data_IF_830306007850
#
_entry.id   IF_830306007850
#
_cell.length_a   1.000
_cell.length_b   1.000
_cell.length_c   1.000
_cell.angle_alpha   90.00
_cell.angle_beta   90.00
_cell.angle_gamma   90.00
#
_symmetry.space_group_name_H-M   'P 1'
#
loop_
_entity.id
_entity.type
_entity.pdbx_description
1 polymer ?
#
# COMPACT_ATOMS: atom_id res chain seq x y z
N UNK A 1 -5.36 -26.64 -3.56
CA UNK A 1 -4.36 -25.13 -3.67
C UNK A 1 -4.32 -23.95 -3.32
N UNK A 2 -3.49 -23.42 -3.40
CA UNK A 2 -3.31 -21.72 -2.15
C UNK A 2 -3.28 -20.93 -3.19
N UNK A 3 -3.71 -20.06 -2.84
CA UNK A 3 -4.12 -18.36 -3.30
C UNK A 3 -4.04 -17.38 -2.24
N UNK A 4 -3.93 -16.22 -3.48
CA UNK A 4 -4.02 -14.86 -2.54
C UNK A 4 -5.17 -13.57 -3.04
N UNK A 5 -6.14 -12.78 -2.32
CA UNK A 5 -7.09 -12.51 -2.57
C UNK A 5 -6.57 -10.72 -2.09
N UNK A 6 -6.83 -9.75 -3.15
CA UNK A 6 -7.01 -7.85 -2.45
C UNK A 6 -8.22 -7.89 -2.85
N UNK A 7 -8.81 -6.54 -2.12
CA UNK A 7 -10.23 -5.76 -1.91
C UNK A 7 -9.73 -4.61 -1.50
N UNK A 8 -10.30 -3.64 -1.82
CA UNK A 8 -9.97 -2.42 -0.95
C UNK A 8 -11.62 -2.11 -0.17
N UNK A 9 -12.68 -2.74 -0.52
CA UNK A 9 -13.72 -2.39 0.40
C UNK A 9 -14.32 -3.96 1.08
N UNK A 10 -14.85 -4.28 1.87
CA UNK A 10 -15.30 -5.17 2.78
C UNK A 10 -16.57 -6.13 1.92
N UNK A 11 -17.35 -5.18 1.60
CA UNK A 11 -18.02 -5.91 0.79
C UNK A 11 -17.78 -6.53 -0.39
N UNK A 12 -16.36 -5.98 -1.23
CA UNK A 12 -15.95 -6.59 -2.67
C UNK A 12 -15.16 -7.84 -2.36
N UNK A 13 -14.46 -7.39 -0.79
CA UNK A 13 -13.88 -8.82 -0.20
C UNK A 13 -14.55 -10.07 0.46
N UNK A 14 -16.10 -10.06 0.77
CA UNK A 14 -17.31 -10.66 0.91
C UNK A 14 -17.44 -11.56 0.14
N UNK A 15 -17.93 -10.25 -1.28
CA UNK A 15 -18.34 -11.10 -2.46
C UNK A 15 -17.20 -11.91 -3.46
N UNK A 16 -16.22 -12.12 -3.17
CA UNK A 16 -14.94 -12.37 -3.83
C UNK A 16 -14.81 -13.78 -3.24
N UNK A 17 -14.96 -13.90 -1.89
CA UNK A 17 -14.64 -15.14 -0.45
C UNK A 17 -15.88 -16.32 -0.97
N UNK A 18 -17.54 -15.45 -1.21
CA UNK A 18 -18.38 -16.24 -1.66
C UNK A 18 -18.85 -16.55 -2.98
N UNK A 19 -18.10 -15.70 -4.12
CA UNK A 19 -17.37 -16.42 -4.85
C UNK A 19 -16.61 -17.93 -5.19
N UNK A 20 -15.55 -17.50 -4.36
CA UNK A 20 -14.56 -18.91 -4.45
C UNK A 20 -15.46 -19.96 -3.74
N UNK A 21 -15.85 -19.64 -2.51
CA UNK A 21 -16.42 -21.01 -1.77
C UNK A 21 -17.47 -21.66 -3.02
N UNK A 22 -18.15 -20.79 -3.81
CA UNK A 22 -19.15 -21.53 -4.82
C UNK A 22 -18.50 -21.93 -5.74
N UNK A 23 -17.75 -21.49 -6.37
CA UNK A 23 -17.14 -22.14 -7.58
C UNK A 23 -16.53 -22.75 -7.20
N UNK A 24 -15.46 -23.62 -6.09
CA UNK A 24 -14.76 -24.97 -5.73
C UNK A 24 -16.09 -25.64 -5.98
N UNK A 25 -17.09 -25.57 -4.37
CA UNK A 25 -17.93 -27.00 -4.78
C UNK A 25 -18.92 -26.84 -6.26
N UNK A 26 -18.94 -26.17 -7.17
CA UNK A 26 -19.76 -26.15 -8.33
C UNK A 26 -18.69 -27.22 -9.23
N UNK A 27 -17.00 -26.59 -8.95
CA UNK A 27 -16.15 -27.42 -9.85
C UNK A 27 -16.03 -29.14 -9.47
N UNK A 28 -15.96 -29.42 -7.88
CA UNK A 28 -16.60 -30.77 -7.07
C UNK A 28 -17.10 -31.32 -7.76
N UNK A 29 -18.77 -30.80 -7.94
CA UNK A 29 -19.61 -31.01 -7.99
C UNK A 29 -19.98 -31.85 -9.72
N UNK A 30 -19.24 -30.96 -10.80
CA UNK A 30 -18.79 -31.10 -11.78
C UNK A 30 -18.70 -32.21 -12.53
N UNK A 31 -17.09 -32.71 -11.40
CA UNK A 31 -16.32 -33.15 -11.70
C UNK A 31 -16.81 -34.87 -10.89
N UNK A 32 -17.48 -34.56 -9.99
CA UNK A 32 -18.13 -36.20 -9.61
C UNK A 32 -17.12 -36.59 -8.49
N UNK A 33 -16.56 -35.28 -8.04
CA UNK A 33 -15.32 -35.34 -6.88
C UNK A 33 -15.69 -34.97 -5.65
N UNK A 34 -15.84 -35.64 -4.49
CA UNK A 34 -15.19 -34.95 -3.13
C UNK A 34 -15.40 -33.61 -3.06
N UNK A 35 -16.19 -33.36 -2.22
CA UNK A 35 -16.45 -31.90 -1.62
C UNK A 35 -15.14 -31.33 -0.88
N UNK A 36 -15.05 -30.43 -1.40
CA UNK A 36 -13.39 -29.76 -1.17
C UNK A 36 -13.31 -29.06 0.10
N UNK A 37 -12.22 -29.05 1.15
CA UNK A 37 -12.20 -28.66 1.72
C UNK A 37 -11.23 -27.75 1.59
N UNK A 38 -12.18 -26.22 2.67
CA UNK A 38 -12.01 -24.35 1.51
C UNK A 38 -11.80 -24.18 3.42
N UNK A 39 -10.50 -23.56 3.26
CA UNK A 39 -9.68 -22.75 4.32
C UNK A 39 -9.61 -21.37 3.75
N UNK A 40 -10.48 -20.18 4.71
CA UNK A 40 -10.34 -18.96 4.08
C UNK A 40 -9.77 -17.76 5.53
N UNK A 41 -8.57 -17.76 4.75
CA UNK A 41 -8.16 -16.62 6.07
C UNK A 41 -8.47 -15.45 5.97
N UNK A 42 -8.56 -14.50 6.64
CA UNK A 42 -9.61 -13.12 6.82
C UNK A 42 -8.16 -12.11 6.19
N UNK A 43 -6.77 -12.37 6.86
CA UNK A 43 -5.63 -11.76 6.12
C UNK A 43 -5.33 -10.31 6.56
N UNK A 44 -5.06 -9.46 5.62
CA UNK A 44 -5.17 -8.41 6.22
C UNK A 44 -6.01 -7.34 5.30
N UNK A 45 -6.72 -6.18 6.20
CA UNK A 45 -7.09 -5.12 5.76
C UNK A 45 -6.49 -4.46 4.52
N UNK A 46 -7.61 -3.65 4.21
CA UNK A 46 -7.33 -2.04 3.64
C UNK A 46 -6.52 -1.13 4.38
N UNK A 47 -5.47 -0.66 4.06
CA UNK A 47 -4.35 0.79 5.28
C UNK A 47 -5.58 1.79 4.57
N UNK A 48 -6.35 2.08 5.64
CA UNK A 48 -7.23 3.68 5.12
C UNK A 48 -6.48 4.88 5.92
N UNK A 49 -6.09 5.33 5.23
CA UNK A 49 -5.17 6.70 5.86
C UNK A 49 -5.96 7.82 6.55
N UNK A 50 -6.05 8.50 7.62
CA UNK A 50 -6.32 9.05 8.31
C UNK A 50 -6.55 10.38 7.77
N UNK A 51 -7.61 11.17 7.05
CA UNK A 51 -7.00 12.21 6.28
C UNK A 51 -7.00 13.76 7.02
N UNK A 52 -7.22 13.63 7.92
CA UNK A 52 -6.44 14.47 9.10
C UNK A 52 -4.72 14.93 9.22
N UNK A 53 -4.33 13.55 9.57
CA UNK A 53 -3.18 13.15 9.55
C UNK A 53 -2.21 12.80 8.01
N UNK A 54 -3.00 12.55 6.83
CA UNK A 54 -2.29 12.95 5.77
C UNK A 54 -2.07 14.29 5.39
N UNK A 55 -3.59 14.72 5.42
CA UNK A 55 -3.22 17.03 5.52
C UNK A 55 -2.21 17.44 6.18
N UNK A 56 -1.97 16.97 7.23
CA UNK A 56 -0.81 17.92 8.42
C UNK A 56 0.77 17.27 7.35
N UNK A 57 0.63 16.05 7.74
CA UNK A 57 2.04 15.80 6.86
C UNK A 57 1.84 15.95 5.18
N UNK A 58 1.25 16.29 4.22
CA UNK A 58 1.54 16.70 3.24
C UNK A 58 1.93 18.34 3.19
N UNK A 59 1.36 19.11 3.91
CA UNK A 59 2.41 20.53 3.76
C UNK A 59 3.51 20.53 4.14
N UNK A 60 4.34 19.76 5.12
CA UNK A 60 5.50 19.57 5.18
C UNK A 60 6.25 18.86 4.15
N UNK A 61 5.75 18.01 3.97
CA UNK A 61 6.49 17.36 2.51
C UNK A 61 6.15 17.84 1.37
N UNK A 62 5.17 18.42 1.01
CA UNK A 62 5.19 19.46 -0.36
C UNK A 62 6.30 20.57 -0.06
N UNK A 63 6.60 21.15 1.20
CA UNK A 63 7.47 21.97 0.96
C UNK A 63 9.25 21.48 1.06
N UNK A 64 9.02 20.22 1.54
CA UNK A 64 10.24 19.75 1.99
C UNK A 64 11.01 19.47 0.41
N UNK A 65 9.86 18.61 -0.74
CA UNK A 65 10.12 17.49 -1.54
C UNK A 65 9.68 18.12 -3.08
N UNK A 66 8.99 19.42 -2.91
CA UNK A 66 8.40 20.28 -4.47
C UNK A 66 7.72 19.05 -5.17
N UNK A 67 8.28 19.29 -6.45
CA UNK A 67 7.58 18.47 -7.58
C UNK A 67 7.97 17.19 -7.78
N UNK A 68 8.41 16.82 -6.52
CA UNK A 68 9.06 15.17 -6.24
C UNK A 68 8.14 14.40 -4.96
N UNK A 69 7.14 15.52 -4.19
CA UNK A 69 5.95 14.79 -3.89
C UNK A 69 4.84 14.59 -4.82
N UNK A 70 4.38 13.74 -4.46
CA UNK A 70 3.18 13.66 -5.31
C UNK A 70 1.88 12.25 -4.72
N UNK A 71 0.91 12.43 -4.68
CA UNK A 71 -0.16 11.70 -3.90
C UNK A 71 -0.01 10.49 -5.23
N UNK A 72 0.12 9.46 -4.60
CA UNK A 72 0.00 8.25 -5.47
C UNK A 72 -2.04 7.78 -5.25
N UNK A 73 -2.53 7.08 -6.40
CA UNK A 73 -3.46 5.88 -6.13
C UNK A 73 -3.31 5.10 -5.11
N UNK A 74 -4.46 4.56 -4.56
CA UNK A 74 -4.35 3.65 -4.05
C UNK A 74 -3.94 2.36 -5.08
N UNK A 75 -3.46 1.05 -4.78
CA UNK A 75 -2.60 0.08 -5.48
C UNK A 75 -3.13 -1.16 -4.44
N UNK A 76 -2.99 -2.42 -4.85
CA UNK A 76 -3.49 -3.85 -4.70
C UNK A 76 -2.01 -4.05 -3.60
N UNK A 77 -1.44 -3.32 -3.52
CA UNK A 77 -0.09 -3.94 -1.87
C UNK A 77 -0.59 -4.19 -0.82
N UNK A 78 -0.64 -5.18 0.13
CA UNK A 78 -1.47 -5.56 1.38
C UNK A 78 -0.26 -5.29 2.14
N UNK A 79 -1.02 -4.13 3.80
CA UNK A 79 -0.27 -4.32 5.06
C UNK A 79 -0.56 -4.37 6.00
N UNK A 80 -0.44 -4.92 7.10
CA UNK A 80 -0.70 -5.22 8.59
C UNK A 80 -0.77 -3.87 8.88
N UNK A 81 -0.03 -2.64 8.77
CA UNK A 81 0.19 -1.48 9.65
C UNK A 81 -1.90 -0.99 9.36
N UNK A 82 -2.75 -1.65 8.81
CA UNK A 82 -4.08 -1.23 8.47
C UNK A 82 -4.80 -1.60 10.12
N UNK A 83 -3.96 -2.71 10.75
CA UNK A 83 -4.03 -3.37 12.27
C UNK A 83 -4.32 -2.17 13.27
N UNK A 84 -3.49 -0.95 13.17
CA UNK A 84 -2.71 0.56 13.75
C UNK A 84 -4.34 1.23 13.49
N UNK A 85 -4.61 1.46 12.40
CA UNK A 85 -5.78 2.37 11.83
C UNK A 85 -6.84 1.49 12.06
N UNK A 86 -7.65 0.50 12.42
CA UNK A 86 -8.62 -0.12 12.82
C UNK A 86 -8.92 -0.28 14.46
N UNK A 87 -7.61 -0.57 14.89
CA UNK A 87 -7.90 -0.05 16.20
C UNK A 87 -7.83 1.12 16.74
N UNK A 88 -8.38 2.04 16.10
CA UNK A 88 -8.62 3.15 16.25
C UNK A 88 -7.74 4.50 16.22
N UNK A 89 -6.70 4.30 16.09
CA UNK A 89 -5.08 5.06 15.86
C UNK A 89 -5.30 5.99 14.50
N UNK A 90 -5.32 7.34 14.69
CA UNK A 90 -4.64 8.18 13.35
C UNK A 90 -3.69 8.35 12.97
N UNK A 91 -3.57 7.49 11.98
CA UNK A 91 -2.62 6.59 11.14
C UNK A 91 -2.57 7.42 9.94
N UNK A 92 -0.89 7.60 9.25
CA UNK A 92 -0.46 7.22 7.72
C UNK A 92 0.51 6.48 6.99
N UNK A 93 0.61 5.34 6.30
CA UNK A 93 1.27 4.81 5.82
C UNK A 93 1.54 5.84 4.45
N UNK A 94 2.59 5.76 4.04
CA UNK A 94 3.15 6.30 2.81
C UNK A 94 4.93 5.77 2.29
N UNK A 95 4.84 5.85 0.77
CA UNK A 95 6.06 5.41 0.30
C UNK A 95 7.00 6.44 0.14
N UNK A 96 8.53 6.11 -0.14
CA UNK A 96 9.37 6.88 -0.56
C UNK A 96 9.67 6.47 -2.05
N UNK A 97 10.53 7.32 -2.50
CA UNK A 97 10.80 6.80 -3.91
C UNK A 97 12.28 6.42 -3.56
N UNK A 98 12.99 5.13 -4.43
CA UNK A 98 14.02 4.20 -4.52
C UNK A 98 14.99 4.19 -5.40
N UNK A 99 14.44 4.93 -6.86
CA UNK A 99 15.41 4.73 -8.13
C UNK A 99 15.83 6.23 -7.87
N UNK A 100 16.66 6.26 -9.15
CA UNK A 100 17.64 7.44 -10.06
C UNK A 100 16.13 8.25 -10.49
N UNK A 101 16.40 9.70 -10.51
CA UNK A 101 15.30 10.39 -11.22
C UNK A 101 15.48 9.82 -12.58
N UNK A 102 16.31 10.01 -13.54
CA UNK A 102 16.54 9.67 -15.27
C UNK A 102 16.28 8.61 -15.62
N UNK A 103 16.37 7.48 -14.58
CA UNK A 103 15.71 5.95 -14.52
C UNK A 103 13.97 5.98 -14.43
N UNK A 104 13.53 6.40 -13.16
CA UNK A 104 12.10 7.00 -13.29
C UNK A 104 11.48 7.66 -14.33
N UNK A 105 12.20 8.80 -14.74
CA UNK A 105 11.40 9.55 -15.90
C UNK A 105 11.51 8.09 -17.62
N UNK A 106 12.85 7.82 -17.85
CA UNK A 106 12.28 6.66 -18.49
C UNK A 106 11.46 5.39 -19.04
N UNK A 107 11.94 4.84 -17.63
CA UNK A 107 10.69 4.01 -17.35
C UNK A 107 9.04 4.85 -18.00
N UNK A 108 8.69 5.60 -17.18
CA UNK A 108 7.55 6.09 -17.20
C UNK A 108 7.36 6.45 -18.91
N UNK A 109 8.24 7.35 -19.23
CA UNK A 109 7.98 7.70 -20.61
C UNK A 109 8.63 6.79 -22.48
N UNK A 110 8.86 5.17 -21.15
CA UNK A 110 9.00 4.27 -22.18
C UNK A 110 9.78 4.31 -22.56
N UNK A 111 10.98 5.57 -22.53
CA UNK A 111 12.54 5.29 -23.44
C UNK A 111 13.34 4.55 -22.82
N UNK A 112 13.08 3.77 -21.20
CA UNK A 112 13.90 3.01 -20.45
C UNK A 112 13.34 1.99 -20.43
N UNK A 113 13.82 0.42 -19.80
CA UNK A 113 13.00 -0.81 -19.39
C UNK A 113 12.07 -0.32 -18.58
N UNK A 114 10.76 -1.51 -18.10
CA UNK A 114 10.31 -0.67 -16.36
C UNK A 114 11.28 -1.36 -15.45
N UNK A 115 10.93 -0.26 -14.18
CA UNK A 115 11.61 -1.03 -13.08
C UNK A 115 11.26 -2.02 -11.99
N UNK A 116 11.95 -2.56 -12.07
CA UNK A 116 11.69 -3.96 -10.69
C UNK A 116 11.09 -3.72 -9.62
N UNK A 117 9.83 -3.95 -9.33
CA UNK A 117 9.07 -3.87 -7.95
C UNK A 117 9.65 -4.62 -6.75
N UNK A 118 9.05 -4.32 -5.56
CA UNK A 118 9.35 -5.14 -4.99
C UNK A 118 8.60 -6.97 -4.73
N UNK A 119 9.12 -7.60 -4.31
CA UNK A 119 9.07 -8.97 -4.50
C UNK A 119 10.48 -9.71 -5.93
N UNK A 120 10.69 -8.74 -6.81
CA UNK A 120 11.68 -8.87 -8.39
C UNK A 120 12.96 -9.29 -7.22
N UNK A 121 13.76 -10.31 -8.09
CA UNK A 121 15.14 -10.61 -7.52
C UNK A 121 15.89 -9.23 -8.03
N UNK A 122 15.89 -8.44 -9.02
CA UNK A 122 16.02 -7.40 -9.67
C UNK A 122 15.91 -6.03 -8.56
N UNK A 123 14.97 -5.86 -7.68
CA UNK A 123 15.00 -4.91 -6.94
C UNK A 123 15.62 -4.45 -6.11
N UNK A 124 16.80 -3.44 -6.45
CA UNK A 124 17.56 -2.41 -6.17
C UNK A 124 17.78 -1.21 -5.98
N UNK A 125 17.31 -0.64 -4.89
CA UNK A 125 17.01 0.78 -4.38
C UNK A 125 18.66 1.22 -4.53
N UNK A 126 18.34 2.55 -4.96
CA UNK A 126 19.97 3.63 -4.46
C UNK A 126 20.17 4.07 -2.94
N UNK A 127 21.31 3.43 -2.30
CA UNK A 127 20.94 2.86 -0.93
C UNK A 127 20.90 4.30 -0.44
N UNK A 128 22.10 5.24 -0.67
CA UNK A 128 22.06 6.58 -0.10
C UNK A 128 21.15 7.41 -0.07
N UNK A 129 20.53 7.93 -0.95
CA UNK A 129 19.23 9.33 -1.56
C UNK A 129 18.03 8.09 -1.14
N UNK A 130 17.75 7.02 -1.09
CA UNK A 130 16.86 6.11 -0.52
C UNK A 130 16.07 6.56 1.21
N UNK A 131 17.83 6.07 1.76
CA UNK A 131 17.09 6.36 3.08
C UNK A 131 17.61 7.38 3.82
N UNK A 132 18.21 8.57 3.04
CA UNK A 132 18.39 9.73 3.59
C UNK A 132 16.53 10.64 2.89
N UNK A 133 16.06 10.12 2.24
CA UNK A 133 14.50 10.72 1.79
C UNK A 133 14.10 9.91 2.84
N UNK A 134 13.86 8.46 3.11
CA UNK A 134 12.92 7.76 4.24
C UNK A 134 13.09 8.54 5.87
N UNK A 135 14.63 8.75 5.74
CA UNK A 135 14.68 9.92 7.57
C UNK A 135 14.01 10.99 7.29
N UNK A 136 14.28 11.99 6.44
CA UNK A 136 13.44 13.65 6.06
C UNK A 136 12.13 13.27 6.28
N UNK A 137 11.44 12.12 5.24
CA UNK A 137 10.42 12.35 5.22
C UNK A 137 9.56 11.45 6.89
N UNK A 138 9.87 10.91 6.90
CA UNK A 138 9.52 10.15 8.46
C UNK A 138 9.86 11.51 9.32
N UNK A 139 11.10 11.89 9.97
CA UNK A 139 11.35 13.16 10.52
C UNK A 139 10.06 14.01 10.34
N UNK A 140 10.10 14.44 9.40
CA UNK A 140 8.97 15.90 9.24
C UNK A 140 7.71 15.69 9.04
N UNK A 141 7.04 14.41 8.58
CA UNK A 141 5.89 13.78 9.53
C UNK A 141 5.46 13.80 10.72
N UNK A 142 6.67 13.42 10.88
CA UNK A 142 6.40 12.97 13.27
C UNK A 142 6.61 14.40 13.72
N UNK A 143 7.74 15.51 13.35
CA UNK A 143 7.58 16.83 13.94
C UNK A 143 5.93 17.67 13.54
N UNK A 144 4.97 17.31 12.27
CA UNK A 144 4.00 17.87 11.82
C UNK A 144 2.68 17.42 13.01
N UNK A 145 2.89 15.92 13.26
CA UNK A 145 2.30 15.34 13.88
C UNK A 145 1.81 16.05 15.73
N UNK A 146 3.43 16.22 15.89
CA UNK A 146 3.42 16.60 17.27
C UNK A 146 3.44 18.56 17.38
N UNK A 147 3.28 18.87 15.88
CA UNK A 147 3.45 20.45 15.57
C UNK A 147 1.74 20.94 16.39
N UNK A 148 1.47 21.71 18.08
CA UNK A 148 0.37 21.94 18.44
C UNK A 148 -0.33 23.21 17.49
N UNK A 149 0.35 24.04 16.80
CA UNK A 149 0.22 25.05 16.21
C UNK A 149 -0.62 24.36 14.66
N UNK A 150 -0.34 23.45 14.40
CA UNK A 150 -1.03 22.43 13.09
C UNK A 150 -1.90 21.49 13.84
N UNK A 151 -2.70 21.85 14.88
CA UNK A 151 -3.71 21.50 15.91
C UNK A 151 -5.00 22.43 16.03
N UNK A 152 -4.48 23.55 15.20
CA UNK A 152 -5.31 24.37 15.68
C UNK A 152 -5.60 24.91 16.87
N UNK A 153 -5.04 24.91 18.06
CA UNK A 153 -5.27 24.95 19.61
C UNK A 153 -3.90 26.14 19.44
#
# INVERSE_FOLDING_TARGET
MIGTIRSFKPQVRARMLAGIERTAKAVAAMADAPAPEIHLDEGTKAVMNDAAVVGQAERVLKVAFGDKFNVSPANTTSEDYSEYVNAGVPSMFFNIGVYEPDRVAAARNGSGPPLPGNHSPQFAPVPKPTIRTGVTAMTLAVLSAFDQRARGQ
#
